data_IF_817768930805
#
_entry.id   IF_817768930805
#
_cell.length_a   1.000
_cell.length_b   1.000
_cell.length_c   1.000
_cell.angle_alpha   90.00
_cell.angle_beta   90.00
_cell.angle_gamma   90.00
#
_symmetry.space_group_name_H-M   'P 1'
#
loop_
_entity.id
_entity.type
_entity.pdbx_description
1 polymer ?
#
# COMPACT_ATOMS: atom_id res chain seq x y z
N UNK A 1 8.69 10.82 7.43
CA UNK A 1 8.48 11.93 6.40
C UNK A 1 7.26 13.12 6.00
N UNK A 2 6.88 13.68 6.94
CA UNK A 2 5.92 14.31 6.96
C UNK A 2 5.59 15.22 5.38
N UNK A 3 5.06 15.04 4.19
CA UNK A 3 5.39 15.56 3.13
C UNK A 3 3.81 15.37 2.10
N UNK A 4 3.98 15.27 1.16
CA UNK A 4 2.67 15.14 0.37
C UNK A 4 1.73 14.58 0.68
N UNK A 5 1.35 13.58 1.79
CA UNK A 5 0.53 12.88 2.24
C UNK A 5 -0.10 13.64 3.44
N UNK A 6 0.66 15.13 4.33
CA UNK A 6 -0.11 15.84 4.83
C UNK A 6 -0.67 16.59 4.41
N UNK A 7 0.06 17.67 3.37
CA UNK A 7 -0.37 18.87 2.38
C UNK A 7 -1.75 18.21 1.66
N UNK A 8 -1.78 17.00 1.12
CA UNK A 8 -3.26 16.42 0.69
C UNK A 8 -4.41 16.59 1.44
N UNK A 9 -4.57 16.91 2.87
CA UNK A 9 -5.33 17.00 4.10
C UNK A 9 -6.15 18.36 3.47
N UNK A 10 -5.03 19.39 3.06
CA UNK A 10 -5.89 20.68 2.35
C UNK A 10 -6.49 20.67 0.92
N UNK A 11 -6.87 19.77 0.33
CA UNK A 11 -7.62 19.40 -0.71
C UNK A 11 -9.21 19.15 -0.34
N UNK A 12 -8.82 18.52 1.00
CA UNK A 12 -10.78 18.12 1.52
C UNK A 12 -10.84 18.87 2.86
N UNK A 13 -10.31 19.89 3.18
CA UNK A 13 -10.33 20.21 4.52
C UNK A 13 -9.81 21.75 4.60
N UNK A 14 -10.57 22.59 5.14
CA UNK A 14 -10.53 24.00 5.10
C UNK A 14 -9.60 24.20 6.48
N UNK A 15 -9.27 23.48 7.55
CA UNK A 15 -8.57 23.67 8.39
C UNK A 15 -8.38 22.38 8.46
N UNK A 16 -6.89 22.65 9.46
CA UNK A 16 -6.03 21.15 9.90
C UNK A 16 -5.80 21.50 11.31
N UNK A 17 -6.06 20.49 11.85
CA UNK A 17 -5.50 20.91 13.41
C UNK A 17 -4.86 19.62 13.91
N UNK A 18 -3.48 19.86 14.26
CA UNK A 18 -2.47 18.46 14.53
C UNK A 18 -1.90 18.76 16.50
N UNK A 19 -3.15 17.42 16.97
CA UNK A 19 -2.52 17.65 18.46
C UNK A 19 -1.23 16.39 18.52
N UNK A 20 0.06 17.01 19.34
CA UNK A 20 1.44 15.93 19.04
C UNK A 20 1.60 16.30 20.65
N UNK A 21 2.04 14.83 21.55
CA UNK A 21 3.08 14.79 22.39
C UNK A 21 4.32 13.97 22.21
N UNK A 22 5.28 14.06 22.68
CA UNK A 22 6.78 13.53 21.99
C UNK A 22 6.41 12.42 23.24
N UNK A 23 6.79 11.37 22.50
CA UNK A 23 7.00 10.23 23.69
C UNK A 23 8.48 10.19 24.19
N UNK A 24 9.59 10.85 23.68
CA UNK A 24 10.77 10.97 24.35
C UNK A 24 10.42 11.67 25.36
N UNK A 25 10.85 11.26 26.43
CA UNK A 25 10.78 12.16 28.02
C UNK A 25 11.94 13.49 27.84
N UNK A 26 13.11 13.10 27.26
CA UNK A 26 14.42 14.05 27.05
C UNK A 26 14.13 15.52 26.76
N UNK A 27 12.80 15.44 25.72
CA UNK A 27 12.17 16.51 24.40
C UNK A 27 11.16 17.49 25.32
N UNK A 28 10.74 16.72 27.19
CA UNK A 28 9.79 17.03 28.03
C UNK A 28 8.14 16.51 27.52
N UNK A 29 7.23 17.09 28.43
CA UNK A 29 6.04 16.48 28.26
C UNK A 29 4.84 17.35 27.69
N UNK A 30 5.57 18.28 27.31
CA UNK A 30 4.88 19.53 26.63
C UNK A 30 3.88 18.71 25.43
N UNK A 31 2.75 19.52 25.40
CA UNK A 31 1.68 18.85 23.94
C UNK A 31 1.71 20.24 23.30
N UNK A 32 1.77 20.35 22.11
CA UNK A 32 1.37 21.41 20.97
C UNK A 32 0.63 20.95 19.76
N UNK A 33 -0.62 21.94 20.28
CA UNK A 33 -1.52 22.28 18.68
C UNK A 33 -1.09 23.13 18.02
N UNK A 34 -0.45 22.21 16.56
CA UNK A 34 -0.53 23.17 15.00
C UNK A 34 -1.84 23.13 14.67
N UNK A 35 -2.53 24.55 14.23
CA UNK A 35 -3.21 24.48 13.31
C UNK A 35 -3.21 25.59 11.99
N UNK A 36 -3.50 25.02 10.73
CA UNK A 36 -3.22 25.95 9.20
C UNK A 36 -4.63 25.74 8.65
N UNK A 37 -5.12 27.02 8.36
CA UNK A 37 -6.01 26.73 6.83
C UNK A 37 -5.77 26.72 5.48
N UNK A 38 -4.21 26.01 5.07
CA UNK A 38 -3.50 26.26 4.32
C UNK A 38 -3.05 27.55 3.53
N UNK A 39 -3.93 28.24 4.46
CA UNK A 39 -3.00 29.58 3.23
C UNK A 39 -1.70 30.38 3.54
N UNK A 40 -0.70 29.26 4.42
CA UNK A 40 0.79 29.64 3.94
C UNK A 40 0.87 30.24 5.05
N UNK A 41 0.24 30.29 6.58
CA UNK A 41 0.27 30.61 7.89
C UNK A 41 0.00 29.64 8.23
N UNK A 42 0.19 29.51 9.88
CA UNK A 42 -0.27 28.28 10.94
C UNK A 42 0.23 29.26 12.23
N UNK A 43 -0.02 28.43 13.29
CA UNK A 43 -0.26 28.76 14.51
C UNK A 43 0.21 27.28 15.12
N UNK A 44 1.35 27.60 16.44
CA UNK A 44 1.40 26.61 17.32
C UNK A 44 1.54 27.31 19.00
N UNK A 45 0.54 26.40 19.48
CA UNK A 45 0.05 27.05 20.93
C UNK A 45 0.32 25.87 21.68
N UNK A 46 1.22 26.02 23.10
CA UNK A 46 1.40 24.66 24.06
C UNK A 46 -0.05 24.48 24.50
N UNK A 47 -0.46 22.63 24.07
CA UNK A 47 -1.55 22.36 25.28
C UNK A 47 -1.51 21.25 26.40
N UNK A 48 -2.09 21.73 27.13
CA UNK A 48 -1.63 20.82 28.54
C UNK A 48 -2.38 19.50 28.34
N UNK A 49 -1.60 18.69 29.07
CA UNK A 49 -2.59 17.50 29.12
C UNK A 49 -2.91 16.83 27.86
N UNK A 50 -2.32 16.87 27.34
CA UNK A 50 -2.26 15.77 25.65
C UNK A 50 -1.73 14.86 26.09
N UNK A 51 -2.69 13.35 25.42
CA UNK A 51 -2.32 11.72 25.49
C UNK A 51 -0.74 11.58 24.39
N UNK A 52 -0.07 10.99 25.09
CA UNK A 52 0.93 10.35 24.11
C UNK A 52 0.31 10.63 22.90
N UNK A 53 1.08 10.90 21.69
CA UNK A 53 1.11 10.48 20.36
C UNK A 53 0.74 11.60 19.49
N UNK A 54 0.17 11.76 18.64
CA UNK A 54 -0.77 12.61 17.57
C UNK A 54 -2.28 12.03 16.70
N UNK A 55 -2.53 13.28 16.55
CA UNK A 55 -4.40 13.52 16.60
C UNK A 55 -4.04 14.65 15.19
N UNK A 56 -4.64 14.39 14.50
CA UNK A 56 -5.19 14.70 12.91
C UNK A 56 -6.28 15.14 12.78
N UNK A 57 -6.86 16.21 13.26
CA UNK A 57 -8.39 16.69 13.00
C UNK A 57 -8.68 17.37 11.60
N UNK A 58 -9.64 17.54 10.79
CA UNK A 58 -9.68 18.04 9.81
C UNK A 58 -11.12 18.53 9.71
N UNK A 59 -11.32 19.98 9.72
CA UNK A 59 -12.64 20.54 9.52
C UNK A 59 -12.47 20.35 7.82
N UNK A 60 -13.53 19.36 7.77
CA UNK A 60 -14.04 19.26 5.95
C UNK A 60 -14.40 20.33 5.17
N UNK A 61 -14.28 20.60 4.37
CA UNK A 61 -15.27 21.47 2.82
C UNK A 61 -16.75 21.12 3.06
N UNK A 62 -17.36 21.83 2.53
CA UNK A 62 -18.56 21.87 2.33
C UNK A 62 -19.05 20.46 1.11
N UNK A 63 -17.97 20.75 0.10
CA UNK A 63 -17.80 19.58 -1.26
C UNK A 63 -17.06 18.21 -0.57
N UNK A 64 -16.80 17.84 0.16
CA UNK A 64 -15.81 17.08 0.57
C UNK A 64 -16.60 16.75 1.85
N UNK A 65 -17.76 16.61 2.60
CA UNK A 65 -18.53 15.65 3.24
C UNK A 65 -18.69 14.14 2.85
N UNK A 66 -18.37 13.81 1.62
CA UNK A 66 -18.15 12.00 1.69
C UNK A 66 -17.15 11.79 2.61
N UNK A 67 -16.25 12.33 3.06
CA UNK A 67 -15.23 11.55 4.10
C UNK A 67 -15.55 11.49 5.29
N UNK A 68 -16.94 12.04 5.58
CA UNK A 68 -18.37 12.33 7.09
C UNK A 68 -18.28 10.69 6.98
N UNK A 69 -18.52 9.84 5.88
CA UNK A 69 -19.33 8.93 6.10
C UNK A 69 -18.26 7.57 6.31
N UNK A 70 -18.44 6.56 7.10
CA UNK A 70 -17.88 5.48 7.55
C UNK A 70 -17.68 4.49 6.17
N UNK A 71 -19.13 4.11 5.92
CA UNK A 71 -18.51 3.63 4.62
C UNK A 71 -17.42 3.84 3.67
N UNK A 72 -17.03 5.29 3.52
CA UNK A 72 -16.35 6.25 2.39
C UNK A 72 -15.12 5.91 3.24
N UNK A 73 -14.78 6.24 4.48
CA UNK A 73 -13.69 5.83 5.45
C UNK A 73 -13.24 4.87 5.40
N UNK A 74 -14.31 3.61 5.34
CA UNK A 74 -13.85 2.17 5.97
C UNK A 74 -13.16 1.67 4.65
N UNK A 75 -13.30 1.86 3.15
CA UNK A 75 -13.36 1.57 2.14
C UNK A 75 -11.77 1.99 1.97
N UNK A 76 -11.62 3.01 2.26
CA UNK A 76 -9.83 3.82 2.18
C UNK A 76 -9.13 3.34 3.16
N UNK A 77 -9.54 3.07 4.26
CA UNK A 77 -8.69 2.37 5.32
C UNK A 77 -8.71 1.03 4.66
N UNK A 78 -9.43 0.22 4.78
CA UNK A 78 -9.13 -1.53 4.14
C UNK A 78 -8.01 -1.28 2.74
N UNK A 79 -8.55 -0.34 1.77
CA UNK A 79 -7.32 -0.63 0.97
C UNK A 79 -6.56 -0.35 0.68
N UNK A 80 -5.90 0.97 1.52
CA UNK A 80 -4.44 1.59 2.24
C UNK A 80 -3.83 0.76 3.10
N UNK A 81 -4.56 0.23 3.79
CA UNK A 81 -3.96 -0.35 5.36
C UNK A 81 -3.75 -1.87 5.32
N UNK A 82 -4.27 -2.69 4.23
CA UNK A 82 -4.54 -4.21 4.55
C UNK A 82 -3.23 -4.40 5.07
N UNK A 83 -1.99 -4.54 4.32
CA UNK A 83 -0.49 -4.98 5.09
C UNK A 83 -0.21 -4.23 5.89
N UNK A 84 -0.61 -2.79 6.73
CA UNK A 84 0.22 -2.57 7.68
C UNK A 84 0.25 -2.90 8.97
N UNK A 85 1.29 -3.30 9.55
CA UNK A 85 1.94 -4.25 10.48
C UNK A 85 1.50 -3.69 11.79
N UNK A 86 0.81 -3.14 12.30
CA UNK A 86 0.49 -2.23 13.45
C UNK A 86 -1.07 -2.03 12.89
N UNK A 87 -2.10 -2.94 14.45
CA UNK A 87 -3.70 -2.27 14.52
C UNK A 87 -3.87 -1.28 13.80
N UNK A 88 -4.87 -0.77 13.01
CA UNK A 88 -5.34 -0.17 12.51
C UNK A 88 -7.09 -0.11 13.09
N UNK A 89 -7.82 0.85 13.78
CA UNK A 89 -9.23 0.56 14.16
C UNK A 89 -10.19 1.80 13.38
N UNK A 90 -11.17 1.21 12.94
CA UNK A 90 -12.32 2.35 12.96
C UNK A 90 -13.24 2.57 13.70
N UNK A 91 -13.74 3.75 14.32
CA UNK A 91 -14.62 4.10 15.26
C UNK A 91 -16.26 3.81 14.45
N UNK A 92 -16.74 2.56 14.75
CA UNK A 92 -18.17 2.20 14.31
C UNK A 92 -19.52 2.16 15.18
N UNK A 93 -20.22 2.87 15.01
CA UNK A 93 -21.45 2.37 15.93
C UNK A 93 -20.75 3.33 17.67
N UNK A 94 -19.76 3.56 17.58
CA UNK A 94 -18.87 3.84 19.38
C UNK A 94 -17.72 2.82 19.12
N UNK A 95 -17.88 1.71 18.70
CA UNK A 95 -17.05 0.67 19.29
C UNK A 95 -15.60 0.49 17.95
N UNK A 96 -14.37 0.49 18.55
CA UNK A 96 -13.40 0.72 17.62
C UNK A 96 -13.19 -1.00 16.76
N UNK A 97 -13.30 -0.67 15.47
CA UNK A 97 -13.20 -2.28 14.71
C UNK A 97 -11.79 -2.40 14.18
N UNK A 98 -10.91 -3.25 14.17
CA UNK A 98 -9.74 -3.62 13.44
C UNK A 98 -10.19 -3.20 12.04
N UNK A 99 -9.53 -2.57 10.88
CA UNK A 99 -9.77 -2.96 9.61
C UNK A 99 -8.63 -3.52 8.65
N UNK A 100 -7.54 -3.43 9.29
CA UNK A 100 -6.19 -4.31 8.76
C UNK A 100 -5.95 -5.80 9.26
N UNK A 101 -6.62 -7.01 8.44
CA UNK A 101 -6.14 -8.25 9.54
C UNK A 101 -5.50 -9.15 8.32
N UNK A 102 -4.85 -8.52 7.72
CA UNK A 102 -3.67 -9.39 6.70
C UNK A 102 -2.15 -9.44 6.71
N UNK A 103 -1.71 -10.29 7.14
CA UNK A 103 -0.34 -10.28 6.99
C UNK A 103 0.45 -10.53 5.63
N UNK A 104 1.51 -9.88 5.43
CA UNK A 104 1.93 -9.30 4.41
C UNK A 104 3.27 -10.70 4.11
N UNK A 105 2.50 -10.97 3.36
CA UNK A 105 3.07 -12.66 2.94
C UNK A 105 4.31 -13.11 2.30
N UNK A 106 4.29 -11.54 1.51
CA UNK A 106 5.46 -11.43 0.88
C UNK A 106 7.02 -11.01 2.25
N UNK A 107 6.74 -10.29 3.30
CA UNK A 107 7.53 -10.22 4.35
C UNK A 107 7.77 -11.23 4.82
N UNK A 108 7.15 -12.57 4.98
CA UNK A 108 7.67 -13.81 5.56
C UNK A 108 9.35 -14.63 4.94
N UNK A 109 9.78 -14.76 5.60
CA UNK A 109 10.90 -15.62 5.60
C UNK A 109 10.68 -16.86 4.27
N UNK A 110 10.03 -17.77 5.25
CA UNK A 110 9.15 -18.52 4.21
C UNK A 110 7.70 -19.13 4.24
N UNK A 111 7.11 -19.67 4.06
CA UNK A 111 5.35 -19.37 4.01
C UNK A 111 4.93 -21.05 3.43
N UNK A 112 3.77 -21.81 3.93
CA UNK A 112 3.45 -22.92 3.75
C UNK A 112 2.68 -22.97 2.34
N UNK A 113 2.21 -23.93 1.78
CA UNK A 113 1.58 -24.02 0.69
C UNK A 113 -0.21 -23.54 0.73
N UNK A 114 -0.60 -24.12 2.01
CA UNK A 114 -1.80 -23.48 2.54
C UNK A 114 -1.65 -21.67 2.61
N UNK A 115 -0.89 -21.29 3.33
CA UNK A 115 -0.71 -19.82 3.12
C UNK A 115 -0.72 -19.28 1.86
N UNK A 116 -0.05 -19.83 0.86
CA UNK A 116 0.03 -19.12 -0.45
C UNK A 116 -0.86 -19.18 -1.32
N UNK A 117 -1.85 -20.22 -1.23
CA UNK A 117 -3.22 -20.69 -1.54
C UNK A 117 -4.42 -19.57 -0.96
N UNK A 118 -4.33 -19.50 0.18
CA UNK A 118 -4.88 -18.34 1.22
C UNK A 118 -4.88 -16.71 0.80
N UNK A 119 -3.56 -16.29 0.58
CA UNK A 119 -3.32 -14.99 -0.26
C UNK A 119 -3.25 -15.27 -1.33
N UNK A 120 -3.29 -15.92 -2.51
CA UNK A 120 -3.62 -16.06 -3.88
C UNK A 120 -5.16 -16.06 -3.56
N UNK A 121 -5.92 -16.37 -3.05
CA UNK A 121 -7.16 -16.62 -3.05
C UNK A 121 -8.05 -14.66 -2.70
N UNK A 122 -7.41 -14.19 -1.45
CA UNK A 122 -7.35 -12.76 -0.96
C UNK A 122 -6.99 -12.14 -2.14
N UNK A 123 -6.16 -12.19 -2.92
CA UNK A 123 -5.57 -10.72 -3.97
C UNK A 123 -6.77 -11.70 -5.00
N UNK A 124 -7.17 -12.40 -5.47
CA UNK A 124 -7.75 -12.34 -6.79
C UNK A 124 -9.36 -12.23 -6.42
N UNK A 125 -9.92 -12.00 -4.73
CA UNK A 125 -10.82 -11.78 -4.01
C UNK A 125 -12.16 -13.20 -4.67
N UNK A 126 -11.50 -14.26 -4.64
CA UNK A 126 -12.14 -15.10 -4.67
C UNK A 126 -11.85 -16.64 -3.69
N UNK A 127 -12.65 -17.61 -3.68
CA UNK A 127 -13.23 -18.33 -2.13
C UNK A 127 -12.44 -19.62 -2.72
N UNK A 128 -11.82 -19.71 -3.97
CA UNK A 128 -11.52 -21.29 -4.80
C UNK A 128 -10.45 -20.90 -5.41
N UNK A 129 -9.84 -22.28 -6.03
CA UNK A 129 -8.59 -21.80 -7.25
C UNK A 129 -7.50 -21.99 -6.20
N UNK A 130 -5.82 -21.93 -6.93
CA UNK A 130 -4.50 -22.50 -6.24
C UNK A 130 -3.91 -21.80 -7.34
N UNK A 131 -2.43 -21.20 -6.75
CA UNK A 131 -1.64 -20.68 -8.12
C UNK A 131 -1.20 -21.97 -8.14
N UNK A 132 -0.68 -21.88 -9.68
CA UNK A 132 -0.20 -23.19 -10.16
C UNK A 132 1.37 -23.18 -10.29
N UNK A 133 1.97 -21.92 -10.09
CA UNK A 133 3.35 -21.72 -9.61
C UNK A 133 3.45 -20.42 -8.74
N UNK A 134 4.17 -20.22 -7.33
CA UNK A 134 4.36 -19.33 -6.56
C UNK A 134 6.20 -18.96 -6.20
N UNK A 135 6.37 -17.86 -6.67
CA UNK A 135 7.56 -16.98 -7.03
C UNK A 135 7.52 -16.22 -5.72
N UNK A 136 8.47 -16.40 -4.32
CA UNK A 136 8.66 -15.29 -3.76
C UNK A 136 9.98 -14.69 -4.12
N UNK A 137 10.82 -13.78 -4.17
CA UNK A 137 11.43 -13.32 -4.67
C UNK A 137 11.84 -11.76 -3.57
N UNK A 138 13.00 -11.57 -2.43
CA UNK A 138 13.55 -11.08 -2.10
C UNK A 138 14.99 -10.24 -1.89
N UNK A 139 15.14 -9.18 -2.20
CA UNK A 139 16.87 -8.02 -2.37
C UNK A 139 16.85 -7.00 -1.68
N UNK A 140 18.06 -7.00 -1.43
CA UNK A 140 18.02 -5.51 -0.65
C UNK A 140 19.34 -4.68 -1.90
N UNK A 141 19.63 -5.09 -3.00
CA UNK A 141 20.07 -4.67 -4.15
C UNK A 141 19.92 -5.00 -5.64
N UNK A 142 19.94 -4.03 -6.51
CA UNK A 142 20.05 -2.77 -6.37
C UNK A 142 19.28 -2.10 -5.61
N UNK A 143 18.04 -2.53 -5.43
CA UNK A 143 17.10 -1.98 -4.78
C UNK A 143 16.04 -2.94 -3.84
N UNK A 144 15.44 -2.26 -2.87
CA UNK A 144 15.13 -3.20 -1.69
C UNK A 144 13.84 -3.85 -1.80
N UNK A 145 13.86 -4.94 -2.61
CA UNK A 145 12.39 -5.29 -2.74
C UNK A 145 12.12 -6.81 -2.43
N UNK A 146 10.95 -6.66 -2.42
CA UNK A 146 10.14 -7.89 -1.22
C UNK A 146 8.92 -8.26 -2.45
N UNK A 147 8.81 -9.54 -2.82
CA UNK A 147 7.70 -9.89 -3.65
C UNK A 147 7.08 -10.81 -3.54
N UNK A 148 5.88 -11.57 -3.70
CA UNK A 148 5.03 -12.69 -3.60
C UNK A 148 4.26 -12.57 -5.38
N UNK A 149 4.77 -13.49 -5.78
CA UNK A 149 3.98 -13.47 -7.25
C UNK A 149 3.41 -15.11 -7.68
N UNK A 150 2.09 -15.33 -8.18
CA UNK A 150 1.66 -16.69 -8.65
C UNK A 150 1.00 -16.49 -9.73
N UNK A 151 0.89 -17.61 -10.59
CA UNK A 151 0.54 -17.95 -11.80
C UNK A 151 -0.32 -18.54 -11.69
N UNK A 152 -1.65 -18.09 -12.41
CA UNK A 152 -3.10 -18.66 -12.40
C UNK A 152 -2.76 -20.01 -12.96
N UNK A 153 -3.42 -20.59 -12.97
CA UNK A 153 -3.80 -21.95 -13.64
C UNK A 153 -4.10 -21.93 -14.80
N UNK A 154 -3.24 -22.83 -16.15
CA UNK A 154 -3.53 -22.21 -17.43
C UNK A 154 -4.81 -22.55 -17.54
N UNK A 155 -5.69 -24.05 -17.37
CA UNK A 155 -6.92 -24.33 -16.94
C UNK A 155 -8.08 -23.68 -17.04
N UNK A 156 -7.51 -22.99 -15.99
CA UNK A 156 -8.40 -21.74 -15.46
C UNK A 156 -8.15 -20.32 -15.91
N UNK A 157 -7.69 -20.26 -16.72
CA UNK A 157 -7.14 -18.95 -17.43
C UNK A 157 -8.15 -17.75 -17.25
N UNK A 158 -7.86 -16.63 -16.64
CA UNK A 158 -9.51 -15.75 -16.50
C UNK A 158 -9.82 -15.48 -17.86
N UNK A 159 -11.05 -15.24 -17.85
CA UNK A 159 -11.98 -15.27 -18.97
C UNK A 159 -11.54 -13.92 -19.27
N UNK A 160 -10.75 -13.07 -19.20
CA UNK A 160 -10.19 -11.37 -19.67
C UNK A 160 -8.79 -11.71 -20.28
N UNK A 161 -8.29 -12.85 -20.33
CA UNK A 161 -6.74 -13.25 -20.77
C UNK A 161 -6.83 -12.85 -21.91
N UNK A 162 -7.63 -12.57 -23.23
CA UNK A 162 -8.01 -11.84 -24.26
C UNK A 162 -8.50 -10.64 -24.44
N UNK A 163 -8.63 -9.93 -23.21
CA UNK A 163 -9.27 -8.59 -23.17
C UNK A 163 -8.64 -7.46 -24.08
N UNK A 164 -8.47 -6.94 -25.09
CA UNK A 164 -8.04 -5.70 -25.46
C UNK A 164 -7.28 -4.76 -24.24
N UNK A 165 -7.84 -4.60 -23.15
CA UNK A 165 -6.76 -3.54 -22.39
C UNK A 165 -6.61 -4.81 -21.25
N UNK A 166 -6.23 -5.39 -20.84
CA UNK A 166 -5.33 -6.10 -19.97
C UNK A 166 -5.08 -5.74 -18.57
N UNK A 167 -5.71 -5.93 -17.34
CA UNK A 167 -5.44 -5.48 -16.27
C UNK A 167 -4.05 -6.34 -15.75
N UNK A 168 -3.30 -5.32 -14.87
CA UNK A 168 -2.55 -5.87 -14.59
C UNK A 168 -2.60 -6.33 -12.89
N UNK A 169 -2.25 -7.80 -12.85
CA UNK A 169 -2.75 -8.62 -11.53
C UNK A 169 -2.28 -8.15 -10.27
N UNK A 170 -0.96 -7.79 -10.87
CA UNK A 170 -0.08 -7.49 -9.32
C UNK A 170 -0.10 -6.03 -9.07
N UNK A 171 0.00 -6.07 -7.70
CA UNK A 171 -0.06 -4.45 -6.70
C UNK A 171 1.49 -3.97 -6.79
N UNK A 172 1.65 -2.60 -6.91
CA UNK A 172 3.09 -2.20 -6.25
C UNK A 172 2.45 -1.25 -4.92
N UNK A 173 3.36 -1.96 -3.97
CA UNK A 173 3.41 -1.35 -2.36
C UNK A 173 4.41 -0.03 -1.99
N UNK A 174 5.26 0.30 -1.51
CA UNK A 174 6.25 0.72 -0.70
C UNK A 174 5.86 0.93 0.91
N UNK A 175 6.84 -0.03 1.35
CA UNK A 175 6.35 -0.41 3.34
C UNK A 175 5.21 -0.83 3.23
N UNK A 176 4.73 -1.51 2.76
CA UNK A 176 3.48 -2.34 3.16
C UNK A 176 2.24 -1.35 2.25
N UNK A 177 2.48 -0.25 2.28
CA UNK A 177 1.55 0.54 2.16
C UNK A 177 1.30 0.55 0.46
N UNK A 178 -0.08 0.69 -0.30
CA UNK A 178 -0.82 0.73 -1.68
C UNK A 178 -0.06 1.60 -1.97
N UNK A 179 0.65 1.82 -3.28
CA UNK A 179 1.00 2.82 -4.05
C UNK A 179 0.37 2.88 -5.34
N UNK A 180 0.24 1.64 -5.66
CA UNK A 180 -0.81 1.17 -7.09
C UNK A 180 -0.89 0.33 -7.20
N UNK A 181 -2.74 -0.05 -7.13
CA UNK A 181 -3.35 -1.14 -7.49
C UNK A 181 -3.00 -2.25 -8.85
N UNK A 182 -2.44 -1.65 -9.78
CA UNK A 182 -1.98 -2.26 -11.22
C UNK A 182 -0.57 -1.58 -11.54
N UNK A 183 -0.14 -2.81 -11.09
CA UNK A 183 1.69 -1.98 -11.49
C UNK A 183 2.00 -2.05 -12.85
N UNK A 184 1.30 -0.37 -13.40
CA UNK A 184 1.62 -0.53 -14.72
C UNK A 184 2.90 0.02 -15.10
N UNK A 185 4.10 -0.38 -15.57
CA UNK A 185 5.15 0.33 -15.69
C UNK A 185 6.00 -0.09 -15.03
N UNK A 186 5.56 -1.36 -13.98
CA UNK A 186 6.83 -2.59 -13.03
C UNK A 186 6.28 -4.03 -13.73
N UNK A 187 5.34 -4.05 -14.29
CA UNK A 187 4.43 -5.49 -14.42
C UNK A 187 4.78 -5.26 -16.51
N UNK A 188 5.25 -5.72 -17.23
CA UNK A 188 4.74 -5.64 -18.46
C UNK A 188 3.71 -6.36 -19.17
N UNK A 189 3.22 -5.16 -19.97
CA UNK A 189 1.69 -6.04 -20.25
C UNK A 189 0.88 -7.12 -20.71
N UNK A 190 2.38 -8.01 -21.28
CA UNK A 190 2.36 -9.82 -21.38
C UNK A 190 2.59 -10.51 -20.20
N UNK A 191 2.85 -10.02 -19.70
CA UNK A 191 2.76 -10.44 -17.81
C UNK A 191 1.38 -9.67 -17.28
N UNK A 192 0.65 -9.76 -17.86
CA UNK A 192 -0.86 -9.40 -17.04
C UNK A 192 -1.51 -10.27 -16.37
N UNK A 193 -1.43 -11.38 -16.71
CA UNK A 193 -2.14 -12.37 -16.04
C UNK A 193 -1.41 -12.78 -14.68
N UNK A 194 -0.03 -12.37 -14.49
CA UNK A 194 0.39 -12.41 -12.95
C UNK A 194 -0.52 -11.99 -12.02
N UNK A 195 -0.59 -12.80 -10.94
CA UNK A 195 -1.36 -11.86 -9.88
C UNK A 195 -0.11 -12.06 -8.51
N UNK A 196 -0.34 -11.13 -7.72
CA UNK A 196 0.61 -10.78 -6.53
C UNK A 196 1.27 -9.18 -6.04
N UNK A 197 1.92 -9.16 -5.39
CA UNK A 197 2.80 -8.29 -5.03
C UNK A 197 3.94 -7.86 -5.19
N UNK A 198 4.74 -6.57 -5.47
CA UNK A 198 5.96 -6.18 -5.14
C UNK A 198 5.85 -5.17 -4.35
N UNK A 199 6.77 -5.07 -3.04
CA UNK A 199 6.97 -4.11 -2.76
C UNK A 199 8.11 -3.75 -2.38
N UNK A 200 8.60 -2.21 -2.65
CA UNK A 200 9.90 -1.62 -2.91
C UNK A 200 10.03 -0.78 -2.33
N UNK A 201 10.82 -0.46 -1.08
CA UNK A 201 11.36 0.14 -0.30
C UNK A 201 11.38 1.44 -0.54
N UNK A 202 12.28 1.79 -1.88
CA UNK A 202 12.92 2.62 -2.26
C UNK A 202 12.09 3.30 -3.08
N UNK A 203 10.58 2.64 -3.39
CA UNK A 203 9.33 3.85 -4.32
C UNK A 203 8.87 4.82 -2.92
N UNK A 204 8.30 6.10 -3.54
CA UNK A 204 8.28 6.95 -3.33
C UNK A 204 6.42 6.44 -3.19
N UNK A 205 5.82 7.27 -1.87
CA UNK A 205 4.45 7.13 -1.59
C UNK A 205 3.26 7.81 -2.76
N UNK A 206 4.00 8.65 -3.78
CA UNK A 206 3.23 9.36 -4.15
C UNK A 206 3.97 9.74 -6.11
N UNK A 207 4.10 8.08 -6.54
CA UNK A 207 3.93 8.15 -8.04
C UNK A 207 4.06 8.87 -8.88
N UNK A 208 4.33 9.78 -9.49
CA UNK A 208 3.87 10.65 -10.44
C UNK A 208 4.60 10.44 -11.90
N UNK A 209 4.31 9.78 -13.22
CA UNK A 209 4.64 9.88 -14.70
C UNK A 209 4.96 10.78 -14.59
N UNK A 210 4.98 12.04 -14.63
CA UNK A 210 5.51 13.29 -14.70
C UNK A 210 7.12 13.45 -14.04
N UNK A 211 7.09 12.60 -13.09
CA UNK A 211 8.76 12.95 -12.22
C UNK A 211 9.83 11.90 -13.30
N UNK A 212 10.64 12.26 -13.50
CA UNK A 212 11.25 11.71 -14.50
C UNK A 212 12.65 10.54 -13.11
N UNK A 213 12.86 10.77 -12.25
CA UNK A 213 13.04 10.46 -11.43
C UNK A 213 12.41 8.91 -11.08
N UNK A 214 10.84 9.33 -10.59
CA UNK A 214 10.39 8.49 -10.21
C UNK A 214 10.14 7.22 -11.66
N UNK A 215 10.15 7.72 -12.59
CA UNK A 215 10.45 7.03 -13.99
C UNK A 215 11.66 6.05 -14.09
N UNK A 216 12.36 6.47 -13.99
CA UNK A 216 13.70 5.98 -14.20
C UNK A 216 13.62 4.66 -12.82
N UNK A 217 13.53 4.97 -11.52
CA UNK A 217 13.27 3.85 -10.72
C UNK A 217 12.24 2.92 -10.85
N UNK A 218 10.97 3.40 -11.38
CA UNK A 218 10.10 2.28 -11.73
C UNK A 218 10.92 1.66 -13.33
N UNK A 219 11.46 2.16 -14.32
CA UNK A 219 12.30 1.44 -15.18
C UNK A 219 13.30 0.03 -14.59
N UNK A 220 13.89 0.62 -13.41
CA UNK A 220 15.05 -0.17 -12.87
C UNK A 220 13.97 -1.37 -12.35
N UNK A 221 13.73 -1.38 -11.50
CA UNK A 221 12.23 -1.55 -10.82
C UNK A 221 11.60 -3.09 -12.10
N UNK A 222 11.28 -2.75 -12.57
CA UNK A 222 10.41 -3.66 -13.76
C UNK A 222 11.59 -4.54 -14.16
N UNK A 223 12.65 -4.03 -14.85
CA UNK A 223 14.04 -4.89 -15.15
C UNK A 223 14.07 -5.84 -14.44
N UNK A 224 14.38 -5.34 -12.89
CA UNK A 224 14.57 -6.34 -11.84
C UNK A 224 13.76 -7.39 -12.14
N UNK A 225 12.51 -7.42 -11.40
CA UNK A 225 11.25 -7.99 -11.29
C UNK A 225 11.26 -9.12 -12.56
N UNK A 226 11.37 -7.93 -13.72
CA UNK A 226 10.84 -9.37 -15.05
C UNK A 226 11.86 -10.02 -15.35
N UNK A 227 13.22 -10.01 -15.30
CA UNK A 227 14.47 -10.80 -15.26
C UNK A 227 14.21 -12.03 -14.58
N UNK A 228 13.66 -11.46 -13.38
CA UNK A 228 13.50 -12.55 -11.81
C UNK A 228 12.45 -14.02 -12.82
N UNK A 229 11.57 -12.73 -12.86
CA UNK A 229 10.22 -13.51 -13.24
C UNK A 229 10.43 -14.99 -14.59
N UNK A 230 11.25 -14.24 -15.09
CA UNK A 230 11.27 -14.85 -16.30
C UNK A 230 12.52 -16.15 -16.38
N UNK A 231 13.61 -16.09 -15.04
CA UNK A 231 14.37 -16.90 -15.01
C UNK A 231 13.73 -18.24 -14.47
N UNK A 232 13.02 -17.42 -13.57
CA UNK A 232 12.01 -18.67 -12.80
C UNK A 232 10.85 -19.49 -13.62
N UNK A 233 10.72 -18.85 -14.80
CA UNK A 233 9.82 -19.32 -15.77
C UNK A 233 10.67 -20.23 -16.52
N UNK A 234 12.03 -20.06 -16.94
CA UNK A 234 12.84 -21.07 -17.24
C UNK A 234 13.29 -21.74 -16.62
N UNK A 235 13.54 -21.92 -15.48
CA UNK A 235 14.16 -22.85 -14.50
C UNK A 235 13.01 -24.16 -14.19
N UNK A 236 11.71 -23.83 -13.99
CA UNK A 236 10.39 -24.07 -14.36
C UNK A 236 10.13 -24.93 -15.55
N UNK A 237 10.41 -24.50 -16.40
CA UNK A 237 10.07 -25.43 -18.03
C UNK A 237 11.22 -26.14 -18.40
N UNK A 238 12.18 -26.71 -17.55
CA UNK A 238 13.36 -27.23 -17.57
C UNK A 238 13.12 -28.53 -16.54
N UNK A 239 12.53 -28.47 -15.42
CA UNK A 239 11.96 -29.05 -14.45
C UNK A 239 10.91 -30.32 -14.67
N UNK A 240 10.28 -29.27 -15.50
CA UNK A 240 8.87 -30.06 -16.15
C UNK A 240 8.06 -30.11 -17.82
#
# INVERSE_FOLDING_TARGET
QFGVGFYSTFVVADRVNVYTRTCDPEKGDKGYLWSSDGSGSYTITEVPDLPRGTKIELTLKDDATEFAKISTVKKAAEKFSSFIDFPIYLVEDGEDKAVNKQEALWMKTSATAEEHTQFFRYLNNTSYGEPYYTLMYQTDAPLSIKSCFYMPDPDNAPSRMFSRDPEIGVSLHSRRVLVKKHADGVIPKWLHWMKGVVDCEDMPMNISRENMQDSRLMEKLSMAVTRRILRFLDQQAKKD
#
